data_IF_497215322088
#
_entry.id   IF_497215322088
#
_cell.length_a   1.000
_cell.length_b   1.000
_cell.length_c   1.000
_cell.angle_alpha   90.00
_cell.angle_beta   90.00
_cell.angle_gamma   90.00
#
_symmetry.space_group_name_H-M   'P 1'
#
loop_
_entity.id
_entity.type
_entity.pdbx_description
1 polymer ?
#
# COMPACT_ATOMS: atom_id res chain seq x y z
N UNK A 1 14.84 10.31 -29.83
CA UNK A 1 13.68 10.70 -29.48
C UNK A 1 13.47 9.29 -29.65
N UNK A 2 13.17 8.39 -29.09
CA UNK A 2 12.44 6.71 -29.19
C UNK A 2 11.14 6.79 -28.27
N UNK A 3 10.12 7.11 -29.27
CA UNK A 3 8.72 6.84 -28.42
C UNK A 3 8.36 6.43 -27.26
N UNK A 4 8.37 7.39 -26.48
CA UNK A 4 7.54 7.01 -25.39
C UNK A 4 6.31 7.11 -25.10
N UNK A 5 5.60 5.98 -26.23
CA UNK A 5 4.15 5.41 -26.78
C UNK A 5 4.40 4.08 -26.54
N UNK A 6 4.83 3.61 -25.64
CA UNK A 6 4.58 2.32 -25.23
C UNK A 6 2.99 2.11 -24.61
N UNK A 7 2.54 2.18 -26.02
CA UNK A 7 0.76 1.68 -26.12
C UNK A 7 0.27 1.21 -25.18
N UNK A 8 -0.38 1.68 -24.74
CA UNK A 8 -1.72 1.63 -24.03
C UNK A 8 -2.54 0.21 -24.76
N UNK A 9 -2.41 -0.06 -25.84
CA UNK A 9 -2.97 -1.42 -26.62
C UNK A 9 -2.72 -2.88 -25.93
N UNK A 10 -1.19 -2.69 -25.33
CA UNK A 10 -0.62 -3.88 -24.55
C UNK A 10 -1.07 -4.47 -23.45
N UNK A 11 -1.87 -3.31 -22.96
CA UNK A 11 -2.68 -3.55 -21.12
C UNK A 11 -3.74 -3.95 -21.48
N UNK A 12 -4.74 -4.55 -22.45
CA UNK A 12 -5.82 -5.06 -22.46
C UNK A 12 -5.90 -6.09 -21.61
N UNK A 13 -6.21 -6.65 -20.95
CA UNK A 13 -6.56 -7.70 -20.08
C UNK A 13 -7.11 -8.80 -21.44
N UNK A 14 -6.56 -9.80 -21.39
CA UNK A 14 -7.20 -11.10 -22.31
C UNK A 14 -8.31 -11.80 -22.03
N UNK A 15 -9.08 -11.98 -22.30
CA UNK A 15 -10.39 -12.53 -22.01
C UNK A 15 -10.12 -13.77 -21.20
N UNK A 16 -9.11 -14.46 -21.00
CA UNK A 16 -8.78 -15.68 -20.01
C UNK A 16 -8.56 -14.74 -18.68
N UNK A 17 -7.92 -13.59 -19.18
CA UNK A 17 -7.52 -12.81 -17.88
C UNK A 17 -8.59 -12.17 -16.59
N UNK A 18 -9.52 -12.10 -17.43
CA UNK A 18 -10.71 -11.60 -17.39
C UNK A 18 -11.78 -12.76 -16.55
N UNK A 19 -11.71 -14.11 -16.66
CA UNK A 19 -12.27 -15.29 -16.60
C UNK A 19 -11.52 -15.37 -15.06
N UNK A 20 -10.08 -15.32 -15.24
CA UNK A 20 -9.39 -15.76 -13.68
C UNK A 20 -10.04 -14.86 -12.33
N UNK A 21 -9.96 -13.23 -12.77
CA UNK A 21 -10.64 -11.82 -12.07
C UNK A 21 -11.78 -12.79 -11.33
N UNK A 22 -12.95 -12.97 -12.86
CA UNK A 22 -14.14 -13.36 -12.34
C UNK A 22 -14.64 -14.88 -11.47
N UNK A 23 -13.40 -15.52 -11.64
CA UNK A 23 -13.22 -16.77 -11.11
C UNK A 23 -12.51 -17.09 -9.61
N UNK A 24 -11.92 -16.08 -9.10
CA UNK A 24 -11.63 -15.73 -8.18
C UNK A 24 -12.51 -14.63 -7.18
N UNK A 25 -13.17 -13.92 -7.78
CA UNK A 25 -14.42 -12.94 -6.90
C UNK A 25 -15.61 -13.75 -7.09
N UNK A 26 -16.24 -14.86 -7.72
CA UNK A 26 -16.75 -16.23 -7.50
C UNK A 26 -16.48 -16.70 -6.31
N UNK A 27 -15.16 -17.44 -5.51
CA UNK A 27 -14.65 -17.73 -5.07
C UNK A 27 -15.05 -17.22 -3.49
N UNK A 28 -14.17 -16.22 -3.82
CA UNK A 28 -14.36 -15.50 -2.52
C UNK A 28 -16.11 -14.92 -2.20
N UNK A 29 -17.03 -14.37 -3.09
CA UNK A 29 -18.29 -14.36 -2.87
C UNK A 29 -19.16 -15.45 -2.47
N UNK A 30 -18.50 -17.01 -2.67
CA UNK A 30 -19.05 -18.18 -2.01
C UNK A 30 -18.24 -18.30 -0.57
N UNK A 31 -17.57 -18.24 -0.56
CA UNK A 31 -16.78 -18.07 0.99
C UNK A 31 -17.51 -17.10 2.13
N UNK A 32 -17.73 -16.00 1.50
CA UNK A 32 -18.81 -14.82 1.81
C UNK A 32 -19.46 -15.36 2.43
N UNK A 33 -20.74 -15.82 1.47
CA UNK A 33 -22.03 -16.01 1.69
C UNK A 33 -22.10 -17.53 2.23
N UNK A 34 -21.12 -18.44 2.57
CA UNK A 34 -21.10 -19.51 3.56
C UNK A 34 -20.95 -19.05 4.75
N UNK A 35 -19.63 -17.52 5.02
CA UNK A 35 -19.83 -17.68 6.30
C UNK A 35 -20.39 -16.76 7.15
N UNK A 36 -21.77 -16.07 6.65
CA UNK A 36 -22.83 -15.43 7.00
C UNK A 36 -23.38 -16.31 8.17
N UNK A 37 -23.52 -18.11 7.63
CA UNK A 37 -24.24 -18.49 8.84
C UNK A 37 -23.91 -18.37 10.31
N UNK A 38 -22.66 -18.16 10.53
CA UNK A 38 -21.54 -17.85 11.45
C UNK A 38 -21.80 -16.27 12.39
N UNK A 39 -22.87 -15.70 11.30
CA UNK A 39 -22.95 -14.12 11.93
C UNK A 39 -24.66 -14.55 12.96
N UNK A 40 -24.44 -14.39 14.43
CA UNK A 40 -25.62 -15.15 14.85
C UNK A 40 -25.83 -13.47 15.77
N UNK A 41 -24.65 -13.11 16.07
CA UNK A 41 -24.80 -11.49 17.28
C UNK A 41 -24.00 -10.58 17.36
N UNK A 42 -23.78 -9.42 18.24
CA UNK A 42 -23.22 -8.79 18.24
C UNK A 42 -21.40 -8.84 18.52
N UNK A 43 -21.35 -9.92 19.19
CA UNK A 43 -19.88 -10.30 19.24
C UNK A 43 -19.15 -10.70 17.97
N UNK A 44 -20.09 -11.56 17.20
CA UNK A 44 -19.58 -12.34 15.71
C UNK A 44 -19.46 -10.97 15.48
N UNK A 45 -20.26 -10.12 15.26
CA UNK A 45 -19.93 -8.64 13.98
C UNK A 45 -19.14 -7.95 14.32
N UNK A 46 -18.27 -7.77 15.84
CA UNK A 46 -17.35 -6.86 16.26
C UNK A 46 -16.07 -7.49 16.73
N UNK A 47 -16.30 -8.84 17.27
CA UNK A 47 -15.03 -9.82 17.33
C UNK A 47 -14.81 -10.94 17.15
N UNK A 48 -15.31 -11.15 16.04
CA UNK A 48 -15.23 -12.60 15.59
C UNK A 48 -15.96 -13.66 16.34
N UNK A 49 -16.83 -13.38 17.32
CA UNK A 49 -16.94 -14.62 18.47
C UNK A 49 -16.50 -15.19 19.32
N UNK A 50 -15.24 -14.53 19.32
CA UNK A 50 -13.99 -14.98 19.60
C UNK A 50 -13.47 -16.87 19.40
N UNK A 51 -13.87 -16.73 18.27
CA UNK A 51 -13.74 -18.45 17.66
C UNK A 51 -12.57 -18.53 16.96
N UNK A 52 -11.91 -17.75 16.51
CA UNK A 52 -10.88 -17.54 15.87
C UNK A 52 -9.68 -18.26 16.45
N UNK A 53 -9.31 -19.58 15.30
CA UNK A 53 -8.10 -20.48 15.86
C UNK A 53 -7.25 -19.54 15.90
N UNK A 54 -5.75 -19.81 16.17
CA UNK A 54 -4.31 -19.78 15.85
C UNK A 54 -4.15 -19.22 14.79
N UNK A 55 -4.02 -19.82 13.69
CA UNK A 55 -3.40 -20.29 12.54
C UNK A 55 -4.34 -19.27 11.57
N UNK A 56 -6.10 -19.16 11.68
CA UNK A 56 -6.70 -18.39 11.04
C UNK A 56 -6.51 -17.40 11.00
N UNK A 57 -6.28 -16.62 12.91
CA UNK A 57 -5.42 -15.57 12.93
C UNK A 57 -4.48 -14.66 12.21
N UNK A 58 -3.53 -15.81 12.41
CA UNK A 58 -2.32 -16.01 11.66
C UNK A 58 -2.01 -15.06 10.24
N UNK A 59 -2.90 -16.36 9.41
CA UNK A 59 -3.05 -15.66 7.93
C UNK A 59 -4.00 -14.61 7.76
N UNK A 60 -4.97 -14.65 8.50
CA UNK A 60 -6.07 -13.18 8.15
C UNK A 60 -5.64 -11.97 8.74
N UNK A 61 -4.86 -11.91 9.87
CA UNK A 61 -3.69 -10.77 10.41
C UNK A 61 -2.96 -10.08 9.15
N UNK A 62 -1.85 -11.36 8.48
CA UNK A 62 -1.28 -10.93 7.47
C UNK A 62 -1.86 -9.99 6.91
N UNK A 63 -2.55 -11.02 5.91
CA UNK A 63 -3.60 -9.91 4.88
C UNK A 63 -3.60 -9.32 5.41
N UNK A 64 -4.35 -8.70 6.42
CA UNK A 64 -5.24 -7.34 6.61
C UNK A 64 -4.25 -6.32 6.31
N UNK A 65 -3.10 -6.80 6.75
CA UNK A 65 -1.78 -5.52 6.15
C UNK A 65 -1.45 -5.50 5.18
N UNK A 66 -1.98 -6.39 3.80
CA UNK A 66 -1.21 -6.56 2.54
C UNK A 66 -2.71 -6.04 1.98
N UNK A 67 -1.99 -5.09 1.15
CA UNK A 67 -3.20 -4.27 0.31
C UNK A 67 -2.79 -3.80 -1.08
N UNK A 68 -3.28 -3.90 -2.06
CA UNK A 68 -2.49 -3.44 -3.36
C UNK A 68 -1.83 -1.65 -3.17
N UNK A 69 -2.39 -0.98 -1.91
CA UNK A 69 -1.71 0.09 -1.56
C UNK A 69 -0.55 -0.07 -1.25
N UNK A 70 -0.32 -1.44 -0.39
CA UNK A 70 1.07 -1.73 0.29
C UNK A 70 2.03 -2.13 -0.72
N UNK A 71 1.80 -3.17 -1.71
CA UNK A 71 2.16 -3.70 -2.75
C UNK A 71 2.98 -2.14 -3.67
N UNK A 72 2.34 -1.39 -4.17
CA UNK A 72 2.73 -0.26 -4.27
C UNK A 72 3.50 0.85 -3.62
N UNK A 73 3.36 1.06 -2.59
CA UNK A 73 4.18 1.65 -1.79
C UNK A 73 5.33 1.37 -1.90
N UNK A 74 5.26 -0.07 -0.74
CA UNK A 74 6.63 -1.11 -1.22
C UNK A 74 7.43 -1.09 -2.36
N UNK A 75 6.33 -1.06 -3.10
CA UNK A 75 7.45 -1.42 -5.05
C UNK A 75 8.19 0.65 -4.72
N UNK A 76 7.33 1.33 -5.02
CA UNK A 76 7.37 2.83 -5.39
C UNK A 76 8.79 3.56 -3.79
N UNK A 77 8.69 2.77 -2.65
CA UNK A 77 9.89 3.15 -1.89
C UNK A 77 11.58 2.42 -2.19
N UNK A 78 11.17 0.72 -2.92
CA UNK A 78 11.90 -0.11 -2.99
C UNK A 78 13.02 0.92 -4.69
N UNK A 79 11.85 1.29 -5.53
CA UNK A 79 12.43 1.65 -7.13
C UNK A 79 12.89 3.28 -6.98
N UNK A 80 13.00 3.96 -5.88
CA UNK A 80 13.15 5.34 -5.51
C UNK A 80 14.42 5.30 -4.75
N UNK A 81 14.20 4.42 -3.55
CA UNK A 81 15.35 4.25 -2.61
C UNK A 81 16.12 3.20 -2.80
N UNK A 82 15.65 1.88 -3.27
CA UNK A 82 16.66 1.00 -3.36
C UNK A 82 16.43 -0.01 -2.14
N UNK A 83 17.53 -0.97 -1.49
CA UNK A 83 16.63 -1.68 -0.58
C UNK A 83 17.35 -0.75 0.79
N UNK A 84 18.23 -0.18 0.73
CA UNK A 84 18.55 0.34 2.22
C UNK A 84 17.37 0.30 3.03
N UNK A 85 16.27 1.25 2.56
CA UNK A 85 15.26 1.42 3.62
C UNK A 85 14.73 0.27 4.21
N UNK A 86 14.91 -1.00 3.77
CA UNK A 86 14.40 -2.13 4.07
C UNK A 86 15.32 -2.53 5.36
N UNK A 87 16.58 -2.42 5.45
CA UNK A 87 17.76 -2.24 6.26
C UNK A 87 17.40 -1.69 7.46
N UNK A 88 16.29 -0.36 7.30
CA UNK A 88 15.91 0.33 8.52
C UNK A 88 14.72 -0.04 9.01
N UNK A 89 14.17 -0.67 8.33
CA UNK A 89 12.47 -1.69 8.36
C UNK A 89 13.07 -2.79 9.46
N UNK A 90 13.61 -3.56 8.99
CA UNK A 90 14.73 -4.75 9.91
C UNK A 90 14.76 -4.07 11.17
N UNK A 91 15.11 -3.25 11.71
CA UNK A 91 14.93 -2.88 13.13
C UNK A 91 14.27 -2.62 14.01
N UNK A 92 12.81 -2.44 13.37
CA UNK A 92 12.20 -2.38 13.96
C UNK A 92 11.17 -3.99 14.81
N UNK A 93 11.55 -5.09 13.89
CA UNK A 93 11.42 -6.38 13.87
C UNK A 93 11.60 -7.08 15.50
N UNK A 94 13.22 -6.77 16.11
CA UNK A 94 13.44 -7.30 17.77
C UNK A 94 12.30 -6.08 18.26
N UNK A 95 12.03 -5.54 18.14
CA UNK A 95 11.05 -4.46 19.33
C UNK A 95 9.40 -4.85 19.02
N UNK A 96 8.74 -5.30 17.99
CA UNK A 96 7.47 -5.98 17.59
C UNK A 96 8.13 -7.69 18.57
N UNK A 97 8.78 -8.07 18.56
CA UNK A 97 8.85 -9.63 19.12
C UNK A 97 9.11 -8.98 20.48
N UNK A 98 9.92 -8.35 20.94
CA UNK A 98 9.40 -7.93 22.23
C UNK A 98 8.64 -7.33 23.17
N UNK A 99 7.86 -6.58 22.04
CA UNK A 99 6.31 -6.08 22.66
C UNK A 99 5.13 -7.51 22.57
N UNK A 100 5.52 -8.21 21.41
CA UNK A 100 4.71 -9.40 21.15
C UNK A 100 4.51 -10.38 22.21
N UNK A 101 5.84 -10.82 22.88
CA UNK A 101 6.27 -11.75 23.63
C UNK A 101 5.71 -10.96 24.66
N UNK A 102 6.20 -10.00 24.97
CA UNK A 102 5.87 -9.22 26.72
C UNK A 102 4.32 -8.92 26.71
N UNK A 103 3.09 -9.50 26.29
CA UNK A 103 1.37 -9.32 26.67
C UNK A 103 1.53 -7.59 26.51
N UNK A 104 2.13 -6.65 25.94
CA UNK A 104 2.10 -5.95 25.88
C UNK A 104 0.80 -5.39 25.18
N UNK A 105 -0.21 -4.54 26.64
CA UNK A 105 -1.45 -3.88 25.92
C UNK A 105 -1.88 -5.12 25.39
N UNK A 106 -2.08 -6.07 24.93
CA UNK A 106 -2.98 -7.71 23.95
C UNK A 106 -3.61 -7.91 25.06
N UNK A 107 -2.84 -8.44 25.85
CA UNK A 107 -2.63 -9.30 27.45
C UNK A 107 -3.60 -9.01 28.36
N UNK A 108 -3.86 -7.30 28.48
CA UNK A 108 -4.82 -6.99 29.77
C UNK A 108 -5.90 -6.91 28.51
N UNK A 109 -5.43 -6.45 27.33
CA UNK A 109 -6.75 -6.32 26.32
C UNK A 109 -7.91 -7.47 26.32
N UNK A 110 -7.41 -8.59 26.12
CA UNK A 110 -7.48 -9.99 26.07
C UNK A 110 -8.42 -10.14 27.26
N UNK A 111 -7.93 -10.39 28.32
CA UNK A 111 -8.62 -10.40 29.90
C UNK A 111 -8.98 -9.30 30.05
N UNK A 112 -9.78 -8.30 29.85
CA UNK A 112 -11.03 -7.37 30.12
C UNK A 112 -12.16 -7.47 29.11
N UNK A 113 -11.90 -8.79 28.09
CA UNK A 113 -13.11 -9.07 27.02
C UNK A 113 -13.56 -7.64 26.44
N UNK A 114 -13.21 -6.44 26.19
CA UNK A 114 -13.47 -5.35 25.69
C UNK A 114 -13.32 -6.09 24.14
N UNK A 115 -14.77 -4.88 23.52
CA UNK A 115 -14.83 -5.56 21.68
C UNK A 115 -14.06 -4.25 21.11
N UNK A 116 -13.80 -2.99 21.81
CA UNK A 116 -12.70 -2.52 20.95
C UNK A 116 -11.63 -1.52 21.88
N UNK A 117 -10.87 -1.18 21.43
CA UNK A 117 -10.01 -0.53 22.32
C UNK A 117 -10.38 0.80 23.17
N UNK A 118 -11.31 1.84 22.31
CA UNK A 118 -12.01 2.75 23.17
C UNK A 118 -12.51 2.15 24.80
N UNK A 119 -13.25 1.02 24.53
CA UNK A 119 -14.24 0.26 25.64
C UNK A 119 -13.30 -0.16 26.92
N UNK A 120 -11.77 -0.51 26.20
CA UNK A 120 -10.75 -0.74 27.55
C UNK A 120 -10.21 0.72 27.65
N UNK A 121 -10.32 1.64 27.17
CA UNK A 121 -10.11 3.02 28.02
C UNK A 121 -11.01 3.55 28.84
N UNK A 122 -11.98 3.06 28.40
CA UNK A 122 -12.97 3.16 29.28
C UNK A 122 -13.39 2.56 30.76
N UNK A 123 -12.95 1.09 30.66
CA UNK A 123 -12.40 0.20 31.81
C UNK A 123 -11.61 1.38 32.85
N UNK A 124 -10.74 1.28 31.55
CA UNK A 124 -9.26 1.67 32.79
C UNK A 124 -9.31 3.19 32.99
N UNK A 125 -9.36 4.69 32.29
CA UNK A 125 -9.42 5.82 32.54
C UNK A 125 -10.80 6.69 32.61
N UNK A 126 -11.73 6.04 32.50
CA UNK A 126 -12.96 6.29 32.65
C UNK A 126 -13.91 6.52 30.75
N UNK A 127 -15.38 7.18 31.35
CA UNK A 127 -16.21 7.74 30.18
C UNK A 127 -15.15 8.90 29.39
N UNK A 128 -14.97 9.87 29.67
CA UNK A 128 -14.26 10.45 28.36
C UNK A 128 -13.14 10.39 27.75
N UNK A 129 -12.72 9.65 27.83
CA UNK A 129 -11.62 8.72 27.24
C UNK A 129 -11.35 8.01 26.11
N UNK A 130 -13.04 7.26 26.37
CA UNK A 130 -13.52 6.29 25.33
C UNK A 130 -14.42 7.08 24.40
N UNK A 131 -15.07 8.36 24.70
CA UNK A 131 -16.02 9.22 23.64
C UNK A 131 -14.51 10.07 22.40
N UNK A 132 -13.57 10.50 23.14
CA UNK A 132 -12.65 10.82 22.69
C UNK A 132 -11.80 9.88 21.28
N UNK A 133 -11.08 8.73 22.25
CA UNK A 133 -10.61 7.63 21.54
C UNK A 133 -11.76 7.23 20.22
N UNK A 134 -12.54 7.19 20.36
CA UNK A 134 -13.95 6.50 19.63
C UNK A 134 -14.03 7.44 18.40
N UNK A 135 -13.74 9.07 19.00
CA UNK A 135 -13.98 9.99 17.71
C UNK A 135 -12.86 9.68 16.82
N UNK A 136 -11.26 9.92 17.25
CA UNK A 136 -10.44 9.81 16.61
C UNK A 136 -10.63 8.53 15.85
N UNK A 137 -10.91 7.32 16.30
CA UNK A 137 -10.62 6.13 15.58
C UNK A 137 -11.58 6.22 14.70
N UNK A 138 -12.64 6.60 14.87
CA UNK A 138 -13.82 6.96 13.49
C UNK A 138 -12.93 7.95 12.58
N UNK A 139 -13.11 8.80 13.19
CA UNK A 139 -12.34 10.04 12.04
C UNK A 139 -11.32 9.37 11.02
N UNK A 140 -10.08 8.65 11.68
CA UNK A 140 -8.77 8.24 11.14
C UNK A 140 -9.31 7.60 10.01
N UNK A 141 -10.28 5.93 10.64
CA UNK A 141 -11.08 5.25 10.06
C UNK A 141 -11.71 5.57 8.35
N UNK A 142 -12.28 6.61 8.33
CA UNK A 142 -12.81 7.08 7.80
C UNK A 142 -11.92 7.92 6.53
N UNK A 143 -11.12 8.61 6.38
CA UNK A 143 -9.90 9.10 5.77
C UNK A 143 -9.41 8.03 5.31
N UNK A 144 -8.56 6.98 6.53
CA UNK A 144 -8.56 5.56 5.82
C UNK A 144 -8.71 4.83 4.48
N UNK A 145 -10.40 4.89 4.72
CA UNK A 145 -11.11 4.26 3.81
C UNK A 145 -11.64 4.86 2.79
N UNK A 146 -11.16 6.57 2.64
CA UNK A 146 -10.56 6.98 1.39
C UNK A 146 -9.33 6.76 0.71
N UNK A 147 -8.53 6.94 1.50
CA UNK A 147 -7.23 6.95 0.64
C UNK A 147 -6.99 5.55 0.12
N UNK A 148 -7.04 5.10 0.68
CA UNK A 148 -6.97 3.13 0.52
C UNK A 148 -7.19 2.57 -0.85
N UNK A 149 -8.64 2.28 -0.58
CA UNK A 149 -9.23 2.43 -1.82
C UNK A 149 -9.75 3.18 -3.27
N UNK A 150 -8.86 4.06 -2.93
CA UNK A 150 -8.74 5.30 -4.30
C UNK A 150 -6.82 4.85 -4.55
N UNK A 151 -5.90 4.61 -4.13
CA UNK A 151 -5.33 4.39 -4.64
C UNK A 151 -5.37 2.98 -5.40
N UNK A 152 -6.40 1.59 -4.87
CA UNK A 152 -6.27 0.73 -5.34
C UNK A 152 -6.89 0.60 -6.46
N UNK A 153 -8.24 1.53 -6.83
CA UNK A 153 -8.86 1.89 -7.88
C UNK A 153 -8.56 2.65 -8.81
N UNK A 154 -7.17 3.60 -8.83
CA UNK A 154 -6.53 3.95 -9.57
C UNK A 154 -5.22 2.51 -9.95
N UNK A 155 -4.89 2.32 -9.18
CA UNK A 155 -3.87 0.49 -9.82
C UNK A 155 -4.79 0.13 -10.57
N UNK A 156 -5.64 -0.14 -10.39
CA UNK A 156 -6.77 -0.90 -11.21
C UNK A 156 -7.43 -0.13 -12.78
N UNK A 157 -7.22 1.33 -12.65
CA UNK A 157 -7.70 1.72 -14.00
C UNK A 157 -6.67 1.57 -14.90
N UNK A 158 -5.45 1.78 -14.14
CA UNK A 158 -4.32 1.92 -15.22
C UNK A 158 -3.71 0.68 -15.69
N UNK A 159 -3.51 -0.36 -14.32
CA UNK A 159 -3.16 -2.20 -14.81
C UNK A 159 -4.04 -2.52 -16.11
N UNK A 160 -5.43 -2.23 -15.34
CA UNK A 160 -6.13 -2.90 -16.95
C UNK A 160 -6.53 -1.70 -18.17
N UNK A 161 -5.99 -0.77 -18.21
CA UNK A 161 -5.82 -0.15 -19.41
C UNK A 161 -7.24 0.67 -19.90
N UNK A 162 -7.97 0.78 -18.49
CA UNK A 162 -9.61 1.83 -18.98
C UNK A 162 -8.87 2.88 -19.12
N UNK A 163 -9.91 3.33 -19.45
CA UNK A 163 -9.82 5.28 -20.17
C UNK A 163 -9.79 5.67 -18.60
N UNK A 164 -8.88 6.99 -18.50
CA UNK A 164 -9.16 7.68 -17.26
C UNK A 164 -10.43 8.52 -16.59
N UNK A 165 -11.38 8.85 -17.88
CA UNK A 165 -12.59 9.58 -18.06
C UNK A 165 -13.26 9.00 -19.15
N UNK A 166 -14.54 8.96 -18.57
CA UNK A 166 -15.39 8.03 -19.45
C UNK A 166 -16.58 9.23 -19.83
N UNK A 167 -16.91 9.54 -20.58
CA UNK A 167 -18.23 10.79 -20.86
C UNK A 167 -19.53 10.02 -21.04
N UNK A 168 -20.03 10.51 -19.89
CA UNK A 168 -21.65 9.78 -19.70
C UNK A 168 -22.75 11.08 -19.54
N UNK A 169 -23.46 11.33 -20.28
CA UNK A 169 -24.38 12.37 -20.57
C UNK A 169 -23.62 13.33 -20.53
N UNK A 170 -22.92 13.66 -21.08
CA UNK A 170 -22.27 14.86 -21.17
C UNK A 170 -21.20 15.32 -20.18
N UNK A 171 -21.27 14.73 -19.33
CA UNK A 171 -19.84 14.94 -17.63
C UNK A 171 -19.17 14.15 -18.12
N UNK A 172 -17.75 14.59 -18.48
CA UNK A 172 -16.28 13.88 -18.41
C UNK A 172 -16.18 13.29 -16.45
N UNK A 173 -16.59 12.09 -16.29
CA UNK A 173 -16.22 11.59 -15.09
C UNK A 173 -15.02 10.65 -15.18
N UNK A 174 -14.40 10.84 -13.93
CA UNK A 174 -12.88 10.24 -14.06
C UNK A 174 -13.64 8.37 -13.98
N UNK A 175 -13.14 7.90 -14.30
CA UNK A 175 -13.18 6.15 -14.15
C UNK A 175 -12.78 5.33 -12.80
N UNK A 176 -12.07 6.05 -12.21
CA UNK A 176 -11.45 5.50 -10.61
C UNK A 176 -13.33 5.78 -9.40
N UNK A 177 -14.04 6.35 -10.01
CA UNK A 177 -14.89 7.23 -9.21
C UNK A 177 -15.80 6.07 -8.81
N UNK A 178 -16.94 5.39 -10.06
CA UNK A 178 -17.46 4.47 -10.06
C UNK A 178 -16.97 3.07 -9.69
N UNK A 179 -15.64 3.01 -10.02
CA UNK A 179 -15.24 1.41 -9.77
C UNK A 179 -15.02 2.04 -7.91
N UNK A 180 -14.40 3.03 -7.55
CA UNK A 180 -14.54 3.13 -5.86
C UNK A 180 -16.11 2.99 -4.88
N UNK A 181 -16.81 3.58 -5.73
CA UNK A 181 -17.99 3.33 -5.63
C UNK A 181 -18.82 1.73 -5.42
N UNK A 182 -18.13 0.80 -6.68
CA UNK A 182 -18.51 -0.26 -7.24
C UNK A 182 -17.67 -1.45 -6.05
N UNK A 183 -16.70 -1.24 -5.77
CA UNK A 183 -15.83 -1.85 -4.88
C UNK A 183 -16.06 -1.81 -3.30
N UNK A 184 -16.23 -0.85 -2.97
CA UNK A 184 -16.86 0.08 -1.78
C UNK A 184 -18.11 -0.78 -1.46
N UNK A 185 -19.08 -0.65 -2.43
CA UNK A 185 -20.02 -1.08 -1.76
C UNK A 185 -20.52 -2.71 -1.77
N UNK A 186 -19.47 -3.47 -2.61
CA UNK A 186 -19.48 -4.61 -2.33
C UNK A 186 -18.79 -4.98 -0.89
N UNK A 187 -17.46 -4.79 -0.80
CA UNK A 187 -16.75 -4.49 0.47
C UNK A 187 -18.31 -4.38 1.34
N UNK A 188 -18.70 -3.49 1.93
CA UNK A 188 -19.44 -2.67 2.58
C UNK A 188 -20.60 -3.85 3.15
N UNK A 189 -21.49 -4.15 1.72
CA UNK A 189 -21.94 -5.05 1.52
C UNK A 189 -21.72 -6.51 2.43
N UNK A 190 -20.31 -7.09 2.12
CA UNK A 190 -20.12 -8.49 2.80
C UNK A 190 -19.79 -8.06 4.26
N UNK A 191 -19.33 -6.82 4.35
CA UNK A 191 -19.02 -6.41 5.59
C UNK A 191 -20.34 -6.29 6.60
N UNK A 192 -21.27 -5.51 6.43
CA UNK A 192 -22.26 -5.28 6.98
C UNK A 192 -23.45 -6.87 7.06
N UNK A 193 -23.40 -7.85 6.24
CA UNK A 193 -24.32 -8.64 6.28
C UNK A 193 -23.31 -10.07 7.23
N UNK A 194 -21.98 -10.28 7.24
CA UNK A 194 -21.16 -11.14 7.80
C UNK A 194 -20.45 -10.64 8.82
N UNK A 195 -20.31 -9.21 9.19
CA UNK A 195 -19.18 -8.76 10.68
C UNK A 195 -17.99 -9.61 10.28
N UNK A 196 -17.49 -9.10 11.62
CA UNK A 196 -16.11 -9.61 11.99
C UNK A 196 -15.72 -11.01 11.30
N UNK A 197 -16.43 -11.99 11.56
CA UNK A 197 -16.09 -13.21 11.10
C UNK A 197 -16.26 -13.28 9.71
N UNK A 198 -16.78 -13.03 8.88
CA UNK A 198 -16.73 -13.21 7.08
C UNK A 198 -15.36 -12.18 6.84
N UNK A 199 -15.18 -11.36 7.54
CA UNK A 199 -13.94 -10.67 7.17
C UNK A 199 -12.61 -11.34 7.07
N UNK A 200 -12.69 -12.17 8.44
CA UNK A 200 -11.28 -13.18 8.89
C UNK A 200 -11.25 -14.27 7.70
N UNK A 201 -12.16 -15.01 7.09
CA UNK A 201 -12.41 -15.78 6.63
C UNK A 201 -12.34 -15.80 5.45
N UNK A 202 -12.35 -14.51 5.07
CA UNK A 202 -11.87 -14.56 3.46
C UNK A 202 -10.83 -13.81 3.38
N UNK A 203 -9.87 -13.05 4.61
CA UNK A 203 -8.76 -12.59 4.60
C UNK A 203 -7.92 -13.74 4.73
N UNK A 204 -8.14 -15.16 5.65
CA UNK A 204 -7.29 -16.08 5.71
C UNK A 204 -7.52 -16.64 3.97
N UNK A 205 -8.36 -17.07 3.62
CA UNK A 205 -8.39 -17.74 1.97
C UNK A 205 -7.92 -16.74 1.04
N UNK A 206 -7.40 -15.65 1.55
CA UNK A 206 -7.18 -14.20 0.50
C UNK A 206 -5.68 -14.99 0.97
N UNK A 207 -5.14 -15.47 2.07
CA UNK A 207 -3.86 -15.32 2.59
C UNK A 207 -3.41 -16.59 2.45
N UNK A 208 -4.29 -17.60 2.34
CA UNK A 208 -3.31 -19.20 1.40
C UNK A 208 -3.11 -18.84 -0.07
N UNK A 209 -3.98 -18.24 -0.53
CA UNK A 209 -4.27 -18.02 -2.44
C UNK A 209 -3.27 -16.80 -2.63
N UNK A 210 -2.65 -15.93 -1.86
CA UNK A 210 -1.73 -15.15 -1.63
C UNK A 210 -0.58 -15.74 -1.60
N UNK A 211 -0.19 -16.28 -0.74
CA UNK A 211 0.69 -17.03 0.03
C UNK A 211 1.36 -17.66 -0.93
N UNK A 212 0.62 -18.76 -1.75
CA UNK A 212 0.94 -19.36 -2.56
C UNK A 212 1.46 -19.06 -4.40
N UNK A 213 0.64 -18.00 -4.39
CA UNK A 213 1.33 -17.24 -5.84
C UNK A 213 2.12 -15.99 -5.49
N UNK A 214 2.58 -16.11 -4.79
CA UNK A 214 3.96 -14.91 -4.71
C UNK A 214 5.28 -16.24 -4.13
N UNK A 215 4.75 -17.62 -3.33
CA UNK A 215 5.59 -18.85 -3.57
C UNK A 215 6.07 -19.01 -5.05
N UNK A 216 5.16 -19.19 -5.86
CA UNK A 216 5.46 -19.61 -7.18
C UNK A 216 6.10 -18.23 -7.77
N UNK A 217 5.43 -17.02 -7.96
CA UNK A 217 5.87 -16.04 -8.27
C UNK A 217 7.21 -15.56 -8.39
N UNK A 218 7.96 -15.83 -6.87
CA UNK A 218 9.20 -15.91 -6.58
C UNK A 218 10.02 -16.73 -7.17
N UNK A 219 9.54 -18.32 -7.34
CA UNK A 219 9.82 -19.14 -7.90
C UNK A 219 10.16 -18.78 -9.49
N UNK A 220 9.55 -18.72 -9.92
CA UNK A 220 9.12 -17.94 -11.51
C UNK A 220 10.25 -16.70 -12.10
N UNK A 221 10.61 -15.60 -11.11
CA UNK A 221 11.24 -14.82 -11.53
C UNK A 221 12.54 -15.25 -11.14
N UNK A 222 13.30 -15.81 -9.96
CA UNK A 222 14.49 -16.72 -9.68
C UNK A 222 14.81 -17.51 -11.18
N UNK A 223 13.28 -18.23 -11.51
CA UNK A 223 14.09 -19.17 -12.67
C UNK A 223 14.69 -17.95 -14.29
N UNK A 224 13.52 -17.34 -14.41
CA UNK A 224 13.83 -16.19 -15.37
C UNK A 224 14.66 -15.52 -15.23
N UNK A 225 14.97 -14.89 -14.60
CA UNK A 225 16.32 -13.93 -14.69
C UNK A 225 17.44 -14.45 -13.65
N UNK A 226 18.40 -14.25 -14.28
CA UNK A 226 19.73 -14.97 -13.40
C UNK A 226 20.45 -13.77 -12.60
N UNK A 227 20.68 -14.61 -11.33
CA UNK A 227 21.52 -13.93 -10.48
C UNK A 227 22.66 -12.72 -10.77
N UNK A 228 23.47 -13.17 -12.06
CA UNK A 228 24.34 -12.05 -12.47
C UNK A 228 23.45 -10.77 -13.24
N UNK A 229 22.32 -10.77 -14.13
CA UNK A 229 21.37 -9.99 -14.34
C UNK A 229 20.99 -8.97 -13.57
N UNK A 230 20.26 -9.20 -12.28
CA UNK A 230 20.11 -8.94 -10.68
C UNK A 230 21.01 -7.99 -10.43
N UNK A 231 21.81 -8.74 -10.06
CA UNK A 231 23.38 -8.68 -9.51
C UNK A 231 23.64 -6.82 -10.68
N UNK A 232 23.83 -6.87 -11.51
CA UNK A 232 24.38 -5.98 -12.89
C UNK A 232 23.26 -4.47 -12.96
N UNK A 233 22.17 -5.33 -12.76
CA UNK A 233 20.78 -4.45 -12.82
C UNK A 233 20.62 -3.50 -11.71
N UNK A 234 21.18 -3.99 -10.19
CA UNK A 234 21.79 -3.18 -9.30
C UNK A 234 22.52 -2.55 -8.78
N UNK A 235 23.71 -2.64 -9.67
CA UNK A 235 24.78 -2.23 -9.72
C UNK A 235 24.86 -0.62 -10.96
N UNK A 236 23.93 -0.49 -11.93
CA UNK A 236 23.64 0.17 -13.06
C UNK A 236 22.62 1.04 -12.78
N UNK A 237 21.57 0.82 -11.67
CA UNK A 237 21.29 1.51 -11.08
C UNK A 237 21.39 3.57 -10.69
N UNK A 238 20.89 4.16 -11.30
CA UNK A 238 20.93 5.51 -11.31
C UNK A 238 20.60 5.52 -9.76
N UNK A 239 21.50 6.69 -9.12
CA UNK A 239 21.41 7.18 -7.75
C UNK A 239 19.92 7.42 -7.62
N UNK A 240 19.55 7.40 -6.23
CA UNK A 240 18.06 7.75 -6.24
C UNK A 240 17.78 9.39 -5.62
N UNK A 241 18.63 10.00 -6.35
CA UNK A 241 18.73 11.50 -6.18
C UNK A 241 17.95 11.93 -7.61
N UNK A 242 18.81 11.15 -9.01
CA UNK A 242 18.63 11.77 -9.83
C UNK A 242 17.26 10.60 -10.64
N UNK A 243 16.60 9.94 -9.75
CA UNK A 243 15.55 9.14 -10.59
C UNK A 243 14.43 9.93 -9.71
N UNK A 244 14.58 10.70 -8.84
CA UNK A 244 13.67 11.57 -8.18
C UNK A 244 13.27 12.73 -9.05
N UNK A 245 14.60 13.03 -9.04
CA UNK A 245 15.00 14.53 -10.12
C UNK A 245 14.08 14.17 -11.60
N UNK A 246 14.39 13.24 -11.91
CA UNK A 246 13.86 12.59 -12.97
C UNK A 246 12.17 13.13 -13.29
N UNK A 247 11.75 12.13 -12.09
CA UNK A 247 10.00 11.41 -11.89
C UNK A 247 9.79 13.34 -11.76
N UNK A 248 10.22 14.10 -11.02
CA UNK A 248 9.85 15.58 -11.09
C UNK A 248 9.42 16.24 -12.07
N UNK A 249 10.77 16.01 -12.61
CA UNK A 249 10.63 16.94 -14.34
C UNK A 249 9.51 15.95 -15.37
N UNK A 250 9.43 14.94 -15.12
CA UNK A 250 8.07 14.45 -16.18
C UNK A 250 7.13 14.86 -15.83
N UNK A 251 7.20 14.69 -14.15
CA UNK A 251 5.82 15.01 -14.00
C UNK A 251 5.54 16.49 -13.80
N UNK A 252 6.33 17.58 -13.85
CA UNK A 252 6.33 18.70 -14.18
C UNK A 252 6.33 19.05 -15.52
N UNK A 253 6.26 18.16 -16.41
CA UNK A 253 5.93 18.04 -18.46
C UNK A 253 5.30 17.88 -18.71
N UNK A 254 4.37 16.65 -17.66
CA UNK A 254 3.23 16.44 -18.54
C UNK A 254 1.94 17.20 -17.74
N UNK A 255 2.03 18.26 -16.85
CA UNK A 255 1.42 18.94 -16.27
C UNK A 255 1.12 20.51 -16.83
N UNK A 256 2.30 20.56 -17.13
CA UNK A 256 2.84 21.53 -18.73
C UNK A 256 2.06 21.53 -20.02
N UNK A 257 2.02 20.08 -20.34
CA UNK A 257 1.55 19.47 -21.39
C UNK A 257 0.02 19.73 -21.00
N UNK A 258 -0.59 19.00 -20.62
CA UNK A 258 -2.40 19.14 -20.10
C UNK A 258 -2.21 20.73 -19.86
N UNK A 259 -1.76 21.76 -19.69
CA UNK A 259 -1.96 22.88 -19.40
C UNK A 259 -2.01 23.78 -20.46
N UNK A 260 -0.81 23.48 -21.40
CA UNK A 260 -0.39 23.77 -22.78
C UNK A 260 -1.92 23.44 -23.61
N UNK A 261 -2.48 22.08 -23.59
CA UNK A 261 -3.60 21.61 -24.08
C UNK A 261 -5.09 22.13 -23.92
N UNK A 262 -5.46 22.87 -22.65
CA UNK A 262 -6.56 23.08 -21.63
C UNK A 262 -6.08 24.44 -22.44
N UNK A 263 -4.92 25.06 -22.81
CA UNK A 263 -5.22 26.73 -22.84
C UNK A 263 -5.36 27.02 -24.87
N UNK A 264 -5.85 25.39 -25.44
CA UNK A 264 -5.78 25.95 -26.49
C UNK A 264 -4.34 26.03 -27.86
N UNK A 265 -3.25 26.11 -27.08
CA UNK A 265 -1.75 26.31 -27.79
C UNK A 265 -1.48 25.58 -28.50
N UNK A 266 -2.03 24.97 -29.28
CA UNK A 266 -1.84 24.20 -30.16
C UNK A 266 -1.43 24.78 -31.15
N UNK A 267 -0.64 25.47 -31.86
CA UNK A 267 0.54 26.01 -33.07
C UNK A 267 1.33 26.76 -33.13
N UNK A 268 2.53 26.33 -33.89
CA UNK A 268 3.25 27.34 -34.13
C UNK A 268 4.56 27.65 -33.74
N UNK A 269 5.44 27.16 -34.02
CA UNK A 269 7.10 28.44 -33.96
C UNK A 269 7.68 28.31 -33.17
N UNK A 270 8.97 27.88 -33.90
CA UNK A 270 10.20 28.32 -33.06
C UNK A 270 10.54 29.06 -32.17
N UNK A 271 10.90 28.90 -30.85
CA UNK A 271 11.68 28.89 -29.80
C UNK A 271 12.62 27.77 -29.34
N UNK A 272 13.56 27.50 -30.11
CA UNK A 272 15.19 26.93 -29.06
C UNK A 272 15.62 28.45 -28.07
N UNK A 273 14.72 27.62 -26.87
CA UNK A 273 15.12 28.42 -25.96
C UNK A 273 16.59 27.54 -25.08
N UNK A 274 17.47 28.08 -25.83
CA UNK A 274 18.95 27.94 -24.73
C UNK A 274 18.94 26.85 -24.06
N UNK A 275 18.73 25.41 -24.47
CA UNK A 275 18.94 23.83 -23.79
C UNK A 275 20.50 24.03 -23.71
N UNK A 276 20.88 24.36 -24.61
CA UNK A 276 22.67 24.69 -24.38
C UNK A 276 23.43 24.77 -24.03
N UNK A 277 23.15 25.78 -23.41
CA UNK A 277 23.81 26.86 -21.78
C UNK A 277 23.50 26.00 -20.80
N UNK A 278 22.12 25.34 -20.68
CA UNK A 278 22.25 25.00 -19.38
C UNK A 278 22.45 23.44 -19.27
N UNK A 279 22.56 22.93 -19.99
CA UNK A 279 23.50 21.06 -20.51
C UNK A 279 25.07 21.51 -20.13
N UNK A 280 25.82 22.46 -20.56
CA UNK A 280 27.28 22.84 -20.06
C UNK A 280 27.39 23.04 -18.45
N UNK A 281 26.78 23.87 -18.04
CA UNK A 281 26.89 24.65 -16.73
C UNK A 281 26.72 22.98 -15.64
N UNK A 282 25.76 22.19 -16.16
CA UNK A 282 25.53 21.34 -15.18
C UNK A 282 26.45 19.96 -15.31
N UNK A 283 27.31 19.74 -16.12
CA UNK A 283 28.05 18.75 -16.32
C UNK A 283 29.07 18.76 -15.69
N UNK A 284 30.22 19.96 -15.32
CA UNK A 284 31.28 20.24 -14.37
C UNK A 284 30.49 19.78 -13.09
N UNK A 285 29.98 20.36 -12.19
CA UNK A 285 29.50 20.41 -10.87
C UNK A 285 29.10 19.22 -10.69
N UNK A 286 28.34 18.05 -11.09
CA UNK A 286 27.64 16.88 -10.92
C UNK A 286 28.57 15.63 -10.68
N UNK A 287 29.72 15.94 -11.76
CA UNK A 287 31.24 15.05 -11.92
C UNK A 287 31.82 14.73 -10.08
N UNK A 288 31.90 16.09 -9.62
CA UNK A 288 32.88 16.27 -8.82
C UNK A 288 31.76 15.86 -7.17
N UNK A 289 30.73 15.96 -7.39
CA UNK A 289 29.68 15.28 -6.74
C UNK A 289 29.46 13.63 -5.94
N UNK A 290 29.85 13.02 -7.71
CA UNK A 290 29.83 11.83 -7.70
C UNK A 290 31.14 11.03 -7.26
N UNK A 291 32.10 11.93 -6.99
CA UNK A 291 33.19 11.49 -6.32
C UNK A 291 33.21 11.29 -5.16
N UNK A 292 32.05 11.59 -4.30
CA UNK A 292 32.29 11.61 -2.59
C UNK A 292 31.45 10.54 -2.40
N UNK A 293 31.89 9.63 -1.40
CA UNK A 293 31.42 8.28 -0.46
C UNK A 293 30.79 7.17 -1.28
N UNK A 294 31.93 6.32 -1.73
CA UNK A 294 31.57 5.00 -1.91
C UNK A 294 31.84 3.45 -0.63
N UNK A 295 30.99 3.57 -0.32
CA UNK A 295 31.01 3.07 0.70
C UNK A 295 29.86 1.25 1.02
N UNK A 296 30.65 0.67 0.21
CA UNK A 296 29.47 -0.60 -0.01
C UNK A 296 29.28 -1.71 0.80
N UNK A 297 29.75 -1.91 2.29
CA UNK A 297 29.86 -2.31 3.00
C UNK A 297 29.03 -1.45 3.95
N UNK A 298 28.78 -0.25 3.95
CA UNK A 298 28.34 0.11 5.45
C UNK A 298 26.60 0.87 5.12
N UNK A 299 26.16 0.30 5.79
CA UNK A 299 24.37 0.29 5.59
C UNK A 299 23.92 1.99 6.03
N UNK A 300 24.97 2.53 6.92
CA UNK A 300 24.70 4.16 7.16
C UNK A 300 25.29 5.11 6.16
N UNK A 301 26.03 4.78 5.14
CA UNK A 301 26.69 5.58 3.99
C UNK A 301 25.40 5.01 2.25
N UNK A 302 24.26 5.86 2.81
CA UNK A 302 23.19 6.07 1.58
C UNK A 302 23.58 7.19 1.35
N UNK A 303 24.10 6.63 -0.20
CA UNK A 303 23.92 7.92 -1.23
C UNK A 303 22.55 9.28 -1.35
N UNK A 304 22.60 9.95 -0.08
CA UNK A 304 21.50 11.20 -0.04
C UNK A 304 20.53 11.11 0.71
N UNK A 305 20.43 10.10 1.78
CA UNK A 305 19.71 10.16 2.91
C UNK A 305 20.15 9.74 4.04
N UNK A 306 20.93 10.79 4.71
CA UNK A 306 21.56 10.62 5.90
C UNK A 306 20.37 9.94 6.96
N UNK A 307 21.39 9.17 7.84
CA UNK A 307 20.28 8.21 8.56
C UNK A 307 19.95 9.31 9.68
N UNK A 308 18.75 10.03 9.79
CA UNK A 308 18.08 10.95 10.72
C UNK A 308 17.78 10.12 11.66
N UNK A 309 18.61 9.27 13.52
CA UNK A 309 18.11 9.01 14.57
C UNK A 309 16.86 9.54 14.73
N UNK A 310 16.71 10.73 14.42
CA UNK A 310 15.46 11.52 15.18
C UNK A 310 14.13 10.90 14.53
N UNK A 311 14.34 10.48 13.62
CA UNK A 311 13.31 10.00 12.68
C UNK A 311 13.00 8.81 12.95
N UNK A 312 14.21 7.91 13.31
CA UNK A 312 13.99 6.53 13.80
C UNK A 312 13.36 6.31 15.22
N UNK A 313 14.00 7.59 16.11
CA UNK A 313 13.27 7.21 17.29
C UNK A 313 12.00 7.69 17.10
N UNK A 314 11.10 8.68 16.18
CA UNK A 314 10.24 8.67 16.66
C UNK A 314 9.29 7.97 15.76
N UNK A 315 9.87 7.13 14.68
CA UNK A 315 9.19 5.75 14.57
C UNK A 315 9.26 4.85 15.50
N UNK A 316 10.27 4.59 16.31
CA UNK A 316 10.35 3.42 17.26
C UNK A 316 9.56 3.91 18.24
N UNK A 317 9.12 5.49 18.83
CA UNK A 317 8.02 5.57 19.64
C UNK A 317 6.85 4.75 19.13
N UNK A 318 6.44 5.74 17.36
CA UNK A 318 4.93 5.73 16.55
C UNK A 318 4.50 3.82 17.25
N UNK A 319 5.75 3.14 16.91
CA UNK A 319 5.63 1.92 16.72
C UNK A 319 5.04 1.08 18.09
N UNK A 320 5.83 1.80 19.67
CA UNK A 320 5.40 1.17 20.64
C UNK A 320 4.27 1.68 20.95
N UNK A 321 4.09 3.27 21.27
CA UNK A 321 2.83 3.66 21.69
C UNK A 321 1.35 3.39 20.76
N UNK A 322 2.00 3.19 19.35
CA UNK A 322 0.75 3.05 18.45
C UNK A 322 0.50 1.77 18.46
N UNK A 323 0.69 0.93 19.21
CA UNK A 323 0.75 -0.73 19.04
C UNK A 323 -0.49 -0.95 19.34
N UNK A 324 -1.35 -1.56 18.78
CA UNK A 324 -3.37 -2.08 18.35
C UNK A 324 -3.49 -0.56 18.00
N UNK A 325 -3.40 0.68 17.67
CA UNK A 325 -3.92 1.99 17.57
C UNK A 325 -4.67 1.62 15.85
N UNK A 326 -3.98 0.01 15.04
CA UNK A 326 -4.83 0.06 14.16
C UNK A 326 -6.16 -0.37 13.90
N UNK A 327 -7.30 0.23 13.52
CA UNK A 327 -8.56 -0.31 13.53
C UNK A 327 -8.85 -1.61 12.79
N UNK A 328 -8.66 -2.06 11.60
CA UNK A 328 -8.37 -2.89 10.95
C UNK A 328 -7.88 -4.52 12.00
N UNK A 329 -7.14 -4.50 12.45
CA UNK A 329 -6.34 -5.42 13.79
C UNK A 329 -6.86 -5.41 14.80
N UNK A 330 -7.48 -4.56 15.32
CA UNK A 330 -8.32 -4.29 16.49
C UNK A 330 -9.61 -5.97 16.90
N UNK A 331 -10.21 -6.28 15.78
CA UNK A 331 -11.02 -7.39 16.23
C UNK A 331 -10.08 -8.87 16.08
N UNK A 332 -9.24 -8.65 15.79
CA UNK A 332 -8.40 -10.06 15.42
C UNK A 332 -7.04 -9.74 17.05
N UNK A 333 -7.61 -8.99 17.73
CA UNK A 333 -6.34 -8.86 19.20
C UNK A 333 -7.29 -8.88 20.02
N UNK A 334 -8.83 -8.74 19.59
CA UNK A 334 -10.24 -9.07 20.67
C UNK A 334 -10.39 -10.67 20.62
N UNK A 335 -10.17 -11.38 19.51
CA UNK A 335 -10.31 -12.62 19.27
C UNK A 335 -9.52 -13.55 20.43
#
# INVERSE_FOLDING_TARGET
MGNVGLSRKYLKMSAIDWTIVAACMIGLSYFTFRSLRYMKGVSDFLSAGRCAGRYMQSYAGGMAGLGAVSLVALYEIHYNSGFPPMWWQMMFWPILIMLTLSGYVFYRFRETRCMTVAQYYEVRYGKSLRIYAGIITWGSGVVNFGIFPAVACRFIVHFCGMPENFLLMGITIPTFAPIMVITLGIALTYTTLGGQVTVMVTDCVQGIFCGILFVALAFFLLYTFSWADISTALKQAPTPRVRKEAAETASKAEVAYEKALKVGAVNLGEKKVDLDKARKAQGEDEIKKVAYKKSMLNPLNTSGADFNYLFFLILLFDNFYGYLSWQGSQAYFSS
#
